data_IF_171380176185
#
_entry.id   IF_171380176185
#
_cell.length_a   1.000
_cell.length_b   1.000
_cell.length_c   1.000
_cell.angle_alpha   90.00
_cell.angle_beta   90.00
_cell.angle_gamma   90.00
#
_symmetry.space_group_name_H-M   'P 1'
#
loop_
_entity.id
_entity.type
_entity.pdbx_description
1 polymer ?
#
# COMPACT_ATOMS: atom_id res chain seq x y z
N UNK A 1 -0.59 23.84 12.78
CA UNK A 1 0.37 23.35 12.40
C UNK A 1 1.73 23.04 13.00
N UNK A 2 1.84 21.54 13.10
CA UNK A 2 2.83 21.52 14.43
C UNK A 2 4.31 21.50 13.54
N UNK A 3 4.68 22.47 13.86
CA UNK A 3 6.74 22.54 13.53
C UNK A 3 7.34 21.86 14.15
N UNK A 4 7.45 20.37 13.68
CA UNK A 4 8.30 19.17 14.21
C UNK A 4 8.91 19.22 13.25
N UNK A 5 10.09 19.65 13.11
CA UNK A 5 11.29 19.30 12.31
C UNK A 5 12.00 17.89 12.44
N UNK A 6 11.76 16.84 11.18
CA UNK A 6 11.46 15.59 11.50
C UNK A 6 12.71 15.05 9.81
N UNK A 7 13.00 13.92 10.33
CA UNK A 7 13.68 13.47 8.75
C UNK A 7 13.00 12.53 8.21
N UNK A 8 12.03 12.56 6.85
CA UNK A 8 12.26 11.87 6.32
C UNK A 8 12.67 10.77 5.87
N UNK A 9 12.85 9.24 6.38
CA UNK A 9 13.48 8.28 6.17
C UNK A 9 12.30 7.38 5.07
N UNK A 10 13.00 6.91 4.13
CA UNK A 10 12.90 5.91 3.02
C UNK A 10 13.12 4.31 3.60
N UNK A 11 12.31 3.42 4.15
CA UNK A 11 13.16 2.56 4.65
C UNK A 11 12.21 1.09 4.13
N UNK A 12 12.25 -0.17 4.30
CA UNK A 12 11.91 -1.30 4.41
C UNK A 12 10.06 -1.33 5.08
N UNK A 13 9.08 -0.70 4.52
CA UNK A 13 8.12 -1.10 5.77
C UNK A 13 7.02 -2.34 4.99
N UNK A 14 7.75 -3.61 4.59
CA UNK A 14 6.85 -4.71 4.59
C UNK A 14 6.30 -5.56 5.79
N UNK A 15 6.74 -5.13 6.19
CA UNK A 15 6.32 -5.55 7.77
C UNK A 15 5.76 -4.56 9.02
N UNK A 16 5.53 -3.93 8.27
CA UNK A 16 4.91 -2.35 9.18
C UNK A 16 2.95 -2.35 9.08
N UNK A 17 2.54 -2.65 9.85
CA UNK A 17 0.99 -2.22 9.09
C UNK A 17 0.93 -0.81 9.30
N UNK A 18 -0.38 -0.03 8.74
CA UNK A 18 -0.55 1.15 8.20
C UNK A 18 -0.77 2.11 9.32
N UNK A 19 -1.01 3.28 8.92
CA UNK A 19 -1.09 4.14 10.09
C UNK A 19 -2.68 3.98 10.65
N UNK A 20 -3.39 4.26 9.15
CA UNK A 20 -4.45 4.71 8.98
C UNK A 20 -5.03 3.47 7.55
N UNK A 21 -6.32 3.08 7.74
CA UNK A 21 -6.87 2.79 6.32
C UNK A 21 -7.81 4.05 5.87
N UNK A 22 -7.86 4.36 4.74
CA UNK A 22 -8.64 5.06 3.50
C UNK A 22 -9.44 4.41 2.69
N UNK A 23 -10.99 4.73 2.68
CA UNK A 23 -11.78 3.88 1.93
C UNK A 23 -13.32 4.92 1.96
N UNK A 24 -14.02 4.61 0.94
CA UNK A 24 -15.09 5.27 0.61
C UNK A 24 -15.48 5.93 1.69
N UNK A 25 -16.02 5.12 3.12
CA UNK A 25 -16.61 5.62 4.04
C UNK A 25 -15.52 6.46 5.37
N UNK A 26 -14.89 6.93 4.68
CA UNK A 26 -13.92 8.53 5.65
C UNK A 26 -13.13 9.03 4.79
N UNK A 27 -13.09 8.59 3.08
CA UNK A 27 -12.57 9.85 2.32
C UNK A 27 -13.46 9.52 0.90
N UNK A 28 -13.30 10.74 0.23
CA UNK A 28 -13.97 11.45 -1.10
C UNK A 28 -12.55 11.34 -1.83
N UNK A 29 -13.51 11.81 -3.22
CA UNK A 29 -12.84 12.32 -4.27
C UNK A 29 -11.31 11.71 -4.56
N UNK A 30 -11.37 9.99 -4.64
CA UNK A 30 -10.32 9.40 -4.68
C UNK A 30 -10.06 9.43 -6.25
N UNK A 31 -8.83 9.85 -6.67
CA UNK A 31 -8.51 10.00 -8.22
C UNK A 31 -7.17 9.63 -8.33
N UNK A 32 -6.51 8.81 -9.34
CA UNK A 32 -4.85 8.39 -9.69
C UNK A 32 -4.65 8.89 -10.82
N UNK A 33 -3.43 9.14 -11.00
CA UNK A 33 -2.38 9.54 -12.06
C UNK A 33 -1.54 8.92 -12.49
N UNK A 34 -0.92 8.23 -13.52
CA UNK A 34 0.18 7.76 -13.76
C UNK A 34 0.79 8.41 -15.21
N UNK A 35 1.95 8.72 -14.42
CA UNK A 35 2.80 9.54 -15.54
C UNK A 35 3.62 8.51 -16.88
N UNK A 36 3.14 8.30 -18.02
CA UNK A 36 4.59 7.33 -18.80
C UNK A 36 5.49 8.18 -19.09
N UNK A 37 6.47 8.69 -18.37
CA UNK A 37 7.62 9.36 -18.58
C UNK A 37 8.70 8.76 -19.34
N UNK A 38 9.13 8.90 -20.27
CA UNK A 38 10.59 8.12 -20.81
C UNK A 38 11.84 8.03 -19.84
N UNK A 39 11.48 7.03 -19.13
CA UNK A 39 12.79 6.72 -17.75
C UNK A 39 14.27 6.74 -18.85
N UNK A 40 15.19 7.18 -17.65
CA UNK A 40 16.41 6.58 -18.29
C UNK A 40 16.67 5.15 -18.34
N UNK A 41 18.21 4.56 -19.34
CA UNK A 41 18.41 3.40 -19.25
C UNK A 41 19.41 3.19 -18.12
N UNK A 42 19.64 4.26 -17.71
CA UNK A 42 20.92 5.13 -16.59
C UNK A 42 21.53 5.83 -16.15
N UNK A 43 22.12 6.29 -15.26
CA UNK A 43 22.70 7.16 -14.51
C UNK A 43 24.28 7.23 -14.71
N UNK A 44 24.67 8.55 -15.26
CA UNK A 44 26.07 9.06 -15.43
C UNK A 44 26.09 9.62 -14.19
N UNK A 45 26.67 8.93 -13.25
CA UNK A 45 26.75 9.31 -11.69
C UNK A 45 28.27 10.00 -11.44
N UNK A 46 28.55 11.70 -10.93
CA UNK A 46 29.53 12.25 -10.50
C UNK A 46 29.18 12.10 -8.93
N UNK A 47 30.26 11.64 -8.04
CA UNK A 47 30.75 11.84 -6.83
C UNK A 47 32.36 12.37 -6.16
N UNK A 48 32.48 12.12 -4.72
CA UNK A 48 33.75 12.50 -4.27
C UNK A 48 34.26 10.95 -4.08
N UNK A 49 35.17 10.68 -4.52
CA UNK A 49 35.26 9.60 -4.13
C UNK A 49 36.75 9.05 -2.83
N UNK A 50 36.47 8.73 -2.00
CA UNK A 50 37.47 8.60 -0.64
C UNK A 50 38.71 7.74 -0.97
N UNK A 51 38.76 6.86 -1.86
CA UNK A 51 39.50 5.91 -2.36
C UNK A 51 40.80 6.64 -3.55
N UNK A 52 40.82 8.04 -3.68
CA UNK A 52 41.15 8.97 -4.51
C UNK A 52 41.40 10.46 -3.88
N UNK A 53 41.63 10.83 -2.90
CA UNK A 53 41.91 11.61 -1.85
C UNK A 53 40.66 12.84 -2.10
N UNK A 54 39.40 12.22 -2.15
CA UNK A 54 38.26 12.99 -2.26
C UNK A 54 38.40 13.33 -3.84
N UNK A 55 38.64 13.07 -4.78
CA UNK A 55 39.00 13.76 -6.33
C UNK A 55 37.38 13.39 -6.85
N UNK A 56 37.09 14.20 -7.39
CA UNK A 56 35.59 13.76 -8.16
C UNK A 56 35.52 12.65 -9.31
N UNK A 57 35.10 11.61 -9.11
CA UNK A 57 34.97 10.18 -10.08
C UNK A 57 33.71 10.16 -10.77
N UNK A 58 33.61 9.50 -11.94
CA UNK A 58 32.61 9.40 -12.15
C UNK A 58 31.74 7.69 -12.81
N UNK A 59 30.70 7.27 -12.49
CA UNK A 59 30.52 5.69 -12.91
C UNK A 59 29.13 5.77 -13.30
N UNK A 60 28.97 4.45 -14.13
CA UNK A 60 27.47 4.63 -14.78
C UNK A 60 26.70 3.28 -13.85
N UNK A 61 25.71 3.52 -13.79
CA UNK A 61 24.52 2.36 -13.59
C UNK A 61 23.21 2.21 -13.95
N UNK A 62 23.52 1.54 -14.65
CA UNK A 62 22.36 0.63 -15.37
C UNK A 62 21.16 0.13 -14.80
N UNK A 63 19.97 0.91 -15.43
CA UNK A 63 18.55 0.35 -14.94
C UNK A 63 18.58 -1.34 -14.94
N UNK A 64 17.80 -2.31 -14.51
CA UNK A 64 17.83 -3.80 -14.65
C UNK A 64 17.12 -3.48 -15.81
N UNK A 65 18.15 -4.70 -17.22
CA UNK A 65 17.77 -4.92 -18.59
C UNK A 65 18.49 -4.21 -19.33
N UNK A 66 19.53 -3.23 -18.71
CA UNK A 66 20.23 -2.37 -19.55
C UNK A 66 21.91 -2.46 -19.58
N UNK A 67 22.74 -2.98 -20.57
CA UNK A 67 23.70 -2.88 -20.42
C UNK A 67 24.49 -2.19 -21.01
N UNK A 68 24.24 -1.30 -22.01
CA UNK A 68 24.88 -0.28 -22.13
C UNK A 68 24.23 0.94 -22.52
N UNK A 69 25.60 2.30 -22.92
CA UNK A 69 25.23 3.60 -22.87
C UNK A 69 24.67 4.01 -23.89
N UNK A 70 23.91 3.32 -25.31
CA UNK A 70 23.30 3.45 -26.64
C UNK A 70 22.34 4.37 -26.19
N UNK A 71 21.40 3.94 -24.96
CA UNK A 71 20.34 4.97 -25.06
C UNK A 71 20.27 6.00 -24.54
N UNK A 72 18.97 6.24 -23.50
CA UNK A 72 18.58 7.74 -22.92
C UNK A 72 19.58 7.19 -21.31
N UNK A 73 20.79 8.37 -21.32
CA UNK A 73 21.62 8.13 -20.01
C UNK A 73 20.97 9.66 -19.39
N UNK A 74 20.96 9.55 -18.22
CA UNK A 74 21.18 11.07 -17.23
C UNK A 74 22.01 11.59 -16.83
N UNK A 75 23.00 12.72 -16.51
CA UNK A 75 23.53 13.36 -15.71
C UNK A 75 23.56 13.29 -14.22
N UNK A 76 24.05 12.10 -13.34
CA UNK A 76 23.40 12.66 -12.14
C UNK A 76 24.60 13.33 -10.51
N UNK A 77 24.42 14.01 -9.76
CA UNK A 77 25.74 14.22 -8.84
C UNK A 77 25.43 13.82 -7.65
N UNK A 78 25.93 12.81 -6.74
CA UNK A 78 25.51 12.59 -5.37
C UNK A 78 26.82 13.51 -4.96
N UNK A 79 26.50 14.13 -3.60
CA UNK A 79 26.85 14.94 -2.63
C UNK A 79 26.82 13.83 -1.03
N UNK A 80 27.91 13.72 -0.40
CA UNK A 80 27.96 13.28 0.66
C UNK A 80 28.50 12.04 0.83
N UNK A 81 28.09 11.04 -0.35
CA UNK A 81 28.27 9.69 -0.75
C UNK A 81 29.53 9.25 -1.36
N UNK A 82 30.68 8.79 -0.32
CA UNK A 82 31.91 9.17 -0.73
C UNK A 82 32.47 7.51 -1.07
N UNK A 83 32.05 6.68 -0.80
CA UNK A 83 32.19 5.30 -1.18
C UNK A 83 31.43 4.70 -2.52
N UNK A 84 32.04 4.04 -3.92
CA UNK A 84 31.57 3.63 -4.84
C UNK A 84 30.08 2.96 -4.76
N UNK A 85 30.30 1.92 -3.74
CA UNK A 85 28.93 0.63 -3.34
C UNK A 85 28.18 1.47 -2.76
N UNK A 86 27.84 2.73 -1.92
CA UNK A 86 26.65 3.46 -1.13
C UNK A 86 26.32 4.62 -2.68
N UNK A 87 26.96 4.96 -3.28
CA UNK A 87 26.85 5.59 -4.94
C UNK A 87 26.06 5.05 -5.65
N UNK A 88 26.60 3.31 -5.96
CA UNK A 88 25.99 2.28 -6.94
C UNK A 88 23.99 2.29 -6.27
N UNK A 89 24.47 2.27 -4.91
CA UNK A 89 23.20 1.48 -4.35
C UNK A 89 21.93 2.93 -4.47
N UNK A 90 22.78 4.26 -4.34
CA UNK A 90 21.70 4.81 -3.98
C UNK A 90 21.14 5.51 -5.62
N UNK A 91 21.93 5.22 -6.74
CA UNK A 91 21.74 5.09 -8.34
C UNK A 91 20.71 4.14 -8.48
N UNK A 92 20.88 3.17 -8.03
CA UNK A 92 20.13 2.12 -8.43
C UNK A 92 18.52 2.20 -7.64
N UNK A 93 18.50 3.25 -6.39
CA UNK A 93 17.56 3.30 -5.60
C UNK A 93 16.93 4.40 -6.37
N UNK A 94 17.47 5.18 -7.36
CA UNK A 94 16.24 6.44 -7.18
C UNK A 94 16.23 6.56 -9.02
N UNK A 95 16.73 5.36 -9.90
CA UNK A 95 16.53 4.74 -10.79
C UNK A 95 14.94 3.94 -10.94
N UNK A 96 15.08 3.20 -9.66
CA UNK A 96 13.57 2.32 -9.38
C UNK A 96 12.70 2.81 -9.09
N UNK A 97 12.69 4.08 -7.93
CA UNK A 97 11.77 4.95 -7.53
C UNK A 97 11.10 5.46 -8.76
N UNK A 98 11.59 5.89 -9.89
CA UNK A 98 11.21 6.44 -10.61
C UNK A 98 9.82 5.54 -11.56
N UNK A 99 10.46 4.26 -11.83
CA UNK A 99 9.47 2.98 -11.57
C UNK A 99 8.30 2.43 -10.92
N UNK A 100 8.99 2.06 -9.95
CA UNK A 100 8.12 1.53 -9.17
C UNK A 100 6.79 2.65 -8.11
N UNK A 101 7.12 4.08 -7.86
CA UNK A 101 6.78 5.05 -7.62
C UNK A 101 6.06 6.28 -8.38
N UNK A 102 5.58 5.81 -9.75
CA UNK A 102 5.33 6.66 -10.62
C UNK A 102 3.51 6.87 -11.03
N UNK A 103 3.08 6.36 -9.45
CA UNK A 103 1.40 6.56 -10.03
C UNK A 103 1.06 7.03 -8.74
N UNK A 104 0.76 8.58 -8.81
CA UNK A 104 0.57 9.62 -7.52
C UNK A 104 -1.56 9.28 -7.47
N UNK A 105 -1.95 9.01 -6.46
CA UNK A 105 -3.14 8.69 -5.58
C UNK A 105 -3.27 9.70 -4.87
N UNK A 106 -4.86 10.94 -5.36
CA UNK A 106 -5.04 11.77 -4.59
C UNK A 106 -6.16 11.54 -3.78
N UNK A 107 -6.77 11.79 -2.49
CA UNK A 107 -7.93 11.84 -2.03
C UNK A 107 -7.73 12.73 -1.03
N UNK A 108 -9.69 13.52 -0.63
CA UNK A 108 -10.00 14.23 0.64
C UNK A 108 -10.24 13.18 1.31
N UNK A 109 -9.71 13.69 2.86
CA UNK A 109 -10.28 12.91 4.41
C UNK A 109 -10.81 13.50 5.29
N UNK A 110 -11.50 13.69 6.03
CA UNK A 110 -11.73 15.05 7.00
C UNK A 110 -11.16 14.67 8.24
N UNK A 111 -11.59 14.42 9.36
CA UNK A 111 -10.60 14.83 11.00
C UNK A 111 -9.26 13.14 10.91
N UNK A 112 -9.85 11.87 9.98
CA UNK A 112 -9.00 10.92 10.21
C UNK A 112 -7.48 11.47 9.50
N UNK A 113 -7.46 11.74 8.68
CA UNK A 113 -6.34 13.15 7.99
C UNK A 113 -5.45 13.38 9.10
N UNK A 114 -5.94 13.65 10.57
CA UNK A 114 -4.79 14.11 11.23
C UNK A 114 -3.67 12.97 11.61
N UNK A 115 -3.77 12.01 11.79
CA UNK A 115 -2.82 11.06 12.33
C UNK A 115 -2.14 10.43 11.34
N UNK A 116 -1.92 10.88 9.81
CA UNK A 116 -1.27 11.09 8.97
C UNK A 116 -0.41 12.26 9.08
N UNK A 117 0.78 11.88 8.53
CA UNK A 117 1.79 12.61 8.48
C UNK A 117 2.74 12.18 6.96
N UNK A 118 3.37 13.29 6.24
CA UNK A 118 4.28 12.81 5.24
C UNK A 118 5.62 11.72 5.90
N UNK A 119 5.44 10.61 4.66
CA UNK A 119 5.76 9.76 4.62
C UNK A 119 5.45 8.26 5.42
N UNK A 120 4.33 8.69 6.43
CA UNK A 120 3.78 7.54 6.80
C UNK A 120 3.03 6.35 5.59
N UNK A 121 2.94 5.30 6.22
CA UNK A 121 2.19 4.12 5.35
C UNK A 121 0.82 4.26 5.28
N UNK A 122 0.01 4.20 4.57
CA UNK A 122 -1.38 4.18 4.60
C UNK A 122 -2.28 3.24 3.85
N UNK A 123 -3.11 2.63 4.24
CA UNK A 123 -4.08 1.80 3.37
C UNK A 123 -4.93 2.44 2.65
N UNK A 124 -5.36 1.74 1.14
CA UNK A 124 -6.43 2.82 0.32
C UNK A 124 -7.29 1.09 -0.16
N UNK A 125 -8.27 1.58 0.00
CA UNK A 125 -9.94 0.77 -0.74
C UNK A 125 -10.59 1.08 -1.14
N UNK A 126 -10.84 0.92 -2.74
CA UNK A 126 -11.51 1.72 -3.43
C UNK A 126 -12.02 0.37 -4.36
N UNK A 127 -13.36 0.70 -4.69
CA UNK A 127 -13.35 -0.16 -5.75
C UNK A 127 -13.13 0.15 -7.52
N UNK A 128 -12.31 1.19 -7.74
CA UNK A 128 -11.44 1.54 -8.96
C UNK A 128 -10.37 1.08 -8.54
N UNK A 129 -9.63 0.35 -7.45
CA UNK A 129 -8.78 -0.45 -7.65
C UNK A 129 -8.59 -1.63 -7.40
N UNK A 130 -9.78 -2.38 -6.86
CA UNK A 130 -9.89 -4.05 -6.80
C UNK A 130 -11.65 -4.15 -7.08
N UNK A 131 -12.16 -5.16 -7.54
CA UNK A 131 -12.97 -4.92 -7.66
C UNK A 131 -14.02 -5.66 -6.55
N UNK A 132 -12.77 -6.45 -5.79
CA UNK A 132 -13.27 -6.91 -4.62
C UNK A 132 -12.78 -5.94 -3.28
N UNK A 133 -12.46 -4.96 -3.81
CA UNK A 133 -12.87 -3.76 -2.68
C UNK A 133 -13.86 -3.41 -2.04
N UNK A 134 -14.05 -3.88 -0.75
CA UNK A 134 -15.35 -3.24 -0.25
C UNK A 134 -15.27 -2.65 1.62
N UNK A 135 -16.25 -2.10 1.98
CA UNK A 135 -15.89 -1.11 2.93
C UNK A 135 -17.32 -0.89 3.67
N UNK A 136 -17.01 -0.98 5.15
CA UNK A 136 -18.28 -1.17 5.86
C UNK A 136 -17.84 -0.75 7.51
N UNK A 137 -18.58 -0.53 8.41
CA UNK A 137 -18.47 0.07 9.92
C UNK A 137 -19.24 -1.46 10.78
N UNK A 138 -18.79 -1.75 11.74
CA UNK A 138 -19.37 -2.83 12.07
C UNK A 138 -20.62 -2.47 13.20
N UNK A 139 -21.38 -3.74 12.84
CA UNK A 139 -22.68 -3.10 13.71
C UNK A 139 -22.76 -4.12 14.90
N UNK A 140 -22.32 -5.07 14.61
CA UNK A 140 -22.65 -6.12 15.39
C UNK A 140 -21.24 -7.43 15.28
N UNK A 141 -20.95 -7.65 16.95
CA UNK A 141 -20.13 -8.86 16.76
C UNK A 141 -20.44 -9.61 17.75
N UNK A 142 -20.38 -11.30 16.87
CA UNK A 142 -20.95 -12.60 17.06
C UNK A 142 -19.87 -13.05 18.39
N UNK A 143 -19.41 -13.32 19.50
CA UNK A 143 -18.20 -13.73 19.81
C UNK A 143 -18.79 -15.23 20.37
N UNK A 144 -17.50 -15.94 20.22
CA UNK A 144 -17.49 -17.49 20.26
C UNK A 144 -16.16 -17.54 21.37
N UNK A 145 -16.22 -18.21 22.70
CA UNK A 145 -15.34 -18.58 24.21
C UNK A 145 -14.38 -17.36 24.01
N UNK A 146 -14.92 -16.34 23.63
CA UNK A 146 -14.37 -14.94 23.86
C UNK A 146 -13.68 -14.07 22.62
N UNK A 147 -13.84 -15.20 21.69
CA UNK A 147 -12.81 -14.86 20.26
C UNK A 147 -14.03 -14.02 19.62
N UNK A 148 -14.39 -13.28 18.47
CA UNK A 148 -14.60 -12.47 17.41
C UNK A 148 -14.88 -13.71 16.54
N UNK A 149 -16.45 -14.72 16.12
CA UNK A 149 -17.12 -15.85 15.35
C UNK A 149 -16.98 -14.87 13.86
N UNK A 150 -17.37 -13.90 13.49
CA UNK A 150 -18.28 -13.02 12.78
C UNK A 150 -18.63 -11.80 13.21
N UNK A 151 -18.86 -11.03 12.49
CA UNK A 151 -19.12 -8.95 12.61
C UNK A 151 -19.81 -9.29 11.86
N UNK A 152 -20.91 -8.14 11.94
CA UNK A 152 -21.55 -7.90 10.84
C UNK A 152 -21.71 -6.15 10.47
N UNK A 153 -21.78 -5.99 9.33
CA UNK A 153 -21.08 -5.00 8.85
C UNK A 153 -22.62 -3.66 8.50
N UNK A 154 -22.51 -2.44 8.40
CA UNK A 154 -23.87 -1.58 8.17
C UNK A 154 -23.60 -1.67 6.48
N UNK A 155 -23.16 -2.31 5.28
CA UNK A 155 -24.05 -2.36 4.39
C UNK A 155 -23.49 -3.86 3.82
N UNK A 156 -23.88 -4.85 2.66
CA UNK A 156 -22.88 -5.39 1.90
C UNK A 156 -21.57 -5.61 1.46
N UNK A 157 -20.80 -6.26 1.51
CA UNK A 157 -19.66 -6.42 1.11
C UNK A 157 -19.25 -7.53 -0.19
N UNK A 158 -18.43 -6.93 -1.23
CA UNK A 158 -18.13 -8.49 -2.05
C UNK A 158 -17.12 -9.31 -1.25
N UNK A 159 -17.31 -10.54 -0.73
CA UNK A 159 -16.49 -11.80 -0.88
C UNK A 159 -16.34 -13.11 -1.22
N UNK A 160 -15.02 -13.26 -1.50
CA UNK A 160 -14.32 -13.85 -2.69
C UNK A 160 -13.73 -15.59 -1.88
N UNK A 161 -14.25 -16.74 -2.03
CA UNK A 161 -13.95 -17.97 -1.16
C UNK A 161 -14.10 -19.06 -1.97
N UNK A 162 -12.86 -19.23 -3.40
CA UNK A 162 -13.27 -20.12 -3.94
C UNK A 162 -11.89 -21.03 -4.38
N UNK A 163 -12.35 -22.28 -4.24
CA UNK A 163 -11.20 -23.32 -4.28
C UNK A 163 -9.85 -23.20 -5.11
N UNK A 164 -9.01 -23.61 -4.69
CA UNK A 164 -7.84 -23.69 -5.59
C UNK A 164 -7.45 -24.91 -6.68
N UNK A 165 -6.80 -24.40 -7.45
CA UNK A 165 -7.04 -24.71 -8.98
C UNK A 165 -7.03 -26.37 -9.02
N UNK A 166 -6.59 -27.03 -7.44
CA UNK A 166 -5.95 -28.45 -7.70
C UNK A 166 -7.34 -29.22 -6.46
N UNK A 167 -8.16 -28.26 -6.35
CA UNK A 167 -9.46 -28.70 -5.66
C UNK A 167 -10.31 -28.97 -6.51
N UNK A 168 -10.50 -27.57 -8.02
CA UNK A 168 -11.80 -27.79 -8.82
C UNK A 168 -11.59 -29.33 -9.87
N UNK A 169 -13.28 -30.05 -9.14
CA UNK A 169 -12.95 -30.83 -10.00
C UNK A 169 -13.92 -30.83 -10.93
N UNK A 170 -14.53 -30.23 -11.49
CA UNK A 170 -14.92 -29.48 -12.88
C UNK A 170 -14.26 -28.39 -13.09
N UNK A 171 -13.67 -28.01 -14.38
CA UNK A 171 -13.40 -26.48 -14.20
C UNK A 171 -14.33 -26.11 -15.55
N UNK A 172 -15.40 -26.61 -16.27
CA UNK A 172 -16.42 -26.52 -17.18
C UNK A 172 -17.35 -25.77 -16.12
N UNK A 173 -17.49 -26.08 -15.00
CA UNK A 173 -18.23 -25.74 -14.17
C UNK A 173 -18.01 -24.01 -12.99
N UNK A 174 -17.08 -23.73 -13.28
CA UNK A 174 -16.22 -22.16 -13.14
C UNK A 174 -16.58 -20.96 -13.96
N UNK A 175 -17.45 -20.38 -13.18
CA UNK A 175 -17.72 -18.81 -13.90
C UNK A 175 -16.78 -18.30 -14.27
N UNK A 176 -15.69 -17.91 -12.95
CA UNK A 176 -14.92 -17.20 -13.97
C UNK A 176 -13.47 -17.91 -13.39
N UNK A 177 -12.32 -18.13 -14.68
CA UNK A 177 -11.25 -18.83 -14.26
C UNK A 177 -10.54 -17.87 -13.32
N UNK A 178 -10.38 -16.48 -13.60
CA UNK A 178 -9.90 -15.39 -12.97
C UNK A 178 -10.20 -15.64 -10.93
N UNK A 179 -10.96 -15.93 -10.62
CA UNK A 179 -11.58 -15.96 -9.43
C UNK A 179 -10.91 -17.58 -8.92
N UNK A 180 -10.18 -18.34 -9.08
CA UNK A 180 -9.97 -19.89 -8.54
C UNK A 180 -9.01 -19.42 -7.77
N UNK A 181 -8.97 -19.75 -6.45
CA UNK A 181 -8.20 -19.83 -5.36
C UNK A 181 -8.14 -18.46 -4.27
N UNK A 182 -9.01 -17.46 -5.03
CA UNK A 182 -9.36 -16.22 -4.56
C UNK A 182 -9.39 -16.61 -2.95
N UNK A 183 -9.39 -15.56 -2.38
CA UNK A 183 -9.99 -15.54 -0.75
C UNK A 183 -10.09 -14.41 -0.58
N UNK A 184 -10.92 -13.84 0.65
CA UNK A 184 -11.33 -12.47 0.90
C UNK A 184 -10.47 -12.10 2.26
N UNK A 185 -9.52 -11.23 2.26
CA UNK A 185 -9.21 -10.57 3.72
C UNK A 185 -10.16 -9.39 4.15
N UNK A 186 -10.00 -9.75 5.51
CA UNK A 186 -11.10 -8.16 6.38
C UNK A 186 -9.76 -7.42 7.18
N UNK A 187 -9.59 -6.07 6.73
CA UNK A 187 -8.52 -4.88 7.02
C UNK A 187 -9.71 -4.77 8.28
N UNK A 188 -9.34 -4.58 9.97
CA UNK A 188 -9.91 -4.78 10.95
C UNK A 188 -9.18 -2.76 11.39
N UNK A 189 -9.81 -1.67 11.64
CA UNK A 189 -8.48 -1.00 12.00
C UNK A 189 -9.52 -0.59 13.25
N UNK A 190 -8.52 -1.32 14.35
CA UNK A 190 -8.95 -1.47 15.90
C UNK A 190 -9.45 0.04 16.36
N UNK A 191 -9.61 -0.37 17.44
CA UNK A 191 -9.87 1.41 18.59
C UNK A 191 -8.63 1.62 19.04
N UNK A 192 -7.90 0.88 19.33
CA UNK A 192 -5.91 1.40 19.39
C UNK A 192 -5.62 2.14 18.16
N UNK A 193 -6.18 1.84 17.41
CA UNK A 193 -5.52 2.53 15.29
C UNK A 193 -4.53 1.69 14.66
N UNK A 194 -4.88 0.51 15.36
CA UNK A 194 -3.84 -0.89 14.76
C UNK A 194 -4.86 -1.27 13.33
N UNK A 195 -4.18 -1.50 12.95
CA UNK A 195 -4.81 -2.36 11.64
C UNK A 195 -3.99 -3.77 11.61
N UNK A 196 -5.39 -4.74 11.56
CA UNK A 196 -5.01 -6.63 11.48
C UNK A 196 -6.12 -6.90 10.45
N UNK A 197 -5.24 -7.71 9.82
CA UNK A 197 -5.58 -8.34 8.46
C UNK A 197 -5.89 -9.81 9.20
N UNK A 198 -7.22 -10.41 8.74
CA UNK A 198 -7.77 -11.57 9.48
C UNK A 198 -8.90 -12.23 7.65
N UNK A 199 -8.46 -13.36 7.60
CA UNK A 199 -8.77 -14.13 6.54
C UNK A 199 -10.63 -14.39 6.75
N UNK A 200 -11.48 -13.84 5.93
CA UNK A 200 -12.87 -14.20 6.23
C UNK A 200 -13.13 -15.51 5.25
N UNK A 201 -13.80 -16.46 6.97
CA UNK A 201 -14.43 -17.36 6.35
C UNK A 201 -16.04 -17.14 5.69
N UNK A 202 -16.72 -18.59 4.88
CA UNK A 202 -17.99 -18.47 4.49
C UNK A 202 -17.93 -18.43 2.78
N UNK A 203 -19.20 -18.58 2.58
CA UNK A 203 -19.03 -18.40 1.18
C UNK A 203 -19.57 -17.18 -0.09
N UNK A 204 -18.76 -17.39 -1.17
CA UNK A 204 -18.66 -16.33 -2.20
C UNK A 204 -20.22 -15.93 -2.57
N UNK A 205 -19.98 -14.57 -2.38
CA UNK A 205 -21.32 -13.30 -2.88
C UNK A 205 -20.66 -12.18 -1.80
N UNK A 206 -21.85 -11.66 -2.75
CA UNK A 206 -22.38 -10.01 -1.23
C UNK A 206 -22.84 -10.40 -0.55
N UNK A 207 -21.80 -10.42 1.16
CA UNK A 207 -22.48 -10.64 2.73
C UNK A 207 -22.60 -9.27 3.55
N UNK A 208 -23.13 -9.11 4.50
CA UNK A 208 -22.87 -8.12 5.49
C UNK A 208 -22.47 -8.58 6.71
N UNK A 209 -22.34 -10.18 6.55
CA UNK A 209 -21.67 -10.81 7.66
C UNK A 209 -20.64 -11.67 7.04
N UNK A 210 -19.65 -11.07 8.19
CA UNK A 210 -17.58 -11.85 7.80
C UNK A 210 -17.74 -12.88 9.08
N UNK A 211 -17.27 -13.89 8.49
CA UNK A 211 -17.22 -15.00 9.44
C UNK A 211 -15.73 -15.49 9.56
N UNK A 212 -15.28 -15.89 10.49
CA UNK A 212 -13.92 -15.77 11.05
C UNK A 212 -13.83 -17.64 11.44
N UNK A 213 -13.14 -18.23 10.79
CA UNK A 213 -12.38 -19.56 11.17
C UNK A 213 -10.96 -19.52 10.64
N UNK A 214 -9.95 -19.93 11.83
CA UNK A 214 -10.37 -19.65 13.28
C UNK A 214 -11.00 -18.63 13.81
N UNK A 215 -11.71 -18.44 15.11
CA UNK A 215 -12.21 -17.07 15.92
C UNK A 215 -11.11 -16.35 16.06
N UNK A 216 -11.14 -14.77 15.88
CA UNK A 216 -10.04 -13.94 16.06
C UNK A 216 -10.06 -13.62 17.51
N UNK A 217 -9.35 -12.81 17.83
CA UNK A 217 -8.83 -11.92 19.13
C UNK A 217 -10.31 -10.60 19.08
N UNK A 218 -10.75 -10.44 20.34
CA UNK A 218 -11.63 -9.59 20.48
C UNK A 218 -11.05 -8.40 20.55
N UNK A 219 -10.15 -8.10 20.97
CA UNK A 219 -9.39 -7.04 21.60
C UNK A 219 -9.48 -5.81 20.67
N UNK A 220 -10.13 -4.68 20.88
CA UNK A 220 -10.27 -3.54 19.99
C UNK A 220 -11.44 -3.78 18.87
N UNK A 221 -11.99 -4.91 18.56
CA UNK A 221 -13.17 -5.08 17.65
C UNK A 221 -14.59 -4.42 18.35
N UNK A 222 -14.98 -3.48 18.08
CA UNK A 222 -16.69 -2.63 18.46
C UNK A 222 -16.83 -1.91 17.58
N UNK A 223 -18.60 -1.90 18.08
CA UNK A 223 -19.45 -0.90 17.44
C UNK A 223 -18.50 -0.03 16.50
N UNK A 224 -19.10 0.70 15.49
CA UNK A 224 -18.55 1.89 14.37
C UNK A 224 -16.98 1.25 14.35
N UNK A 225 -16.07 0.49 14.55
CA UNK A 225 -14.79 -0.21 13.95
C UNK A 225 -15.02 0.12 12.32
N UNK A 226 -14.14 0.94 11.38
CA UNK A 226 -13.81 0.35 10.13
C UNK A 226 -13.48 -0.82 9.64
N UNK A 227 -14.00 -1.45 9.03
CA UNK A 227 -13.43 -2.67 8.26
C UNK A 227 -13.25 -2.75 6.69
N UNK A 228 -12.57 -2.71 6.14
CA UNK A 228 -12.14 -2.59 4.68
C UNK A 228 -11.85 -4.48 4.15
N UNK A 229 -12.53 -4.66 3.15
CA UNK A 229 -12.26 -6.22 2.57
C UNK A 229 -11.49 -5.80 1.17
N UNK A 230 -10.23 -6.75 0.97
CA UNK A 230 -9.99 -7.16 -0.39
C UNK A 230 -9.36 -8.73 -0.37
N UNK A 231 -8.82 -8.58 -1.69
CA UNK A 231 -7.72 -10.42 -1.71
C UNK A 231 -7.37 -10.54 -0.53
N UNK A 232 -6.95 -11.43 0.15
CA UNK A 232 -6.19 -12.35 1.22
C UNK A 232 -4.73 -11.36 0.76
N UNK A 233 -4.21 -11.07 1.81
CA UNK A 233 -2.78 -10.33 0.91
C UNK A 233 -2.39 -9.36 0.24
N UNK A 234 -3.41 -8.72 -0.24
CA UNK A 234 -3.96 -7.40 -0.68
C UNK A 234 -5.38 -6.81 -0.48
N UNK A 235 -5.27 -6.60 0.25
CA UNK A 235 -6.79 -6.25 1.23
C UNK A 235 -6.78 -5.10 0.98
N UNK A 236 -5.65 -4.41 0.50
CA UNK A 236 -5.37 -2.60 0.45
C UNK A 236 -4.56 -2.54 -0.22
N UNK A 237 -4.74 -1.59 -1.31
CA UNK A 237 -3.29 -0.79 -1.67
C UNK A 237 -2.55 -0.16 -0.36
N UNK A 238 -1.12 -0.08 -0.44
CA UNK A 238 -0.33 0.18 0.42
C UNK A 238 0.46 1.02 -0.22
N UNK A 239 0.35 2.50 0.75
CA UNK A 239 0.93 3.82 -0.35
C UNK A 239 1.38 4.43 0.24
N UNK A 240 2.31 5.44 0.79
CA UNK A 240 3.31 6.45 1.19
C UNK A 240 2.70 7.73 1.40
N UNK A 241 2.46 8.38 2.05
CA UNK A 241 1.89 9.66 2.30
C UNK A 241 2.67 10.68 1.63
N UNK A 242 2.95 10.89 0.58
CA UNK A 242 3.68 12.08 -0.30
C UNK A 242 3.79 13.60 0.04
N UNK A 243 1.92 13.60 -0.06
CA UNK A 243 1.88 15.46 1.08
C UNK A 243 0.70 15.25 1.39
N UNK A 244 0.15 16.29 2.14
CA UNK A 244 -0.85 16.31 3.03
C UNK A 244 -1.14 17.85 3.21
N UNK A 245 -2.00 18.25 1.88
CA UNK A 245 -2.66 19.86 2.25
C UNK A 245 -3.95 20.09 2.82
N UNK A 246 -3.84 20.83 3.84
CA UNK A 246 -5.10 21.54 4.89
C UNK A 246 -6.06 22.15 3.97
N UNK A 247 -7.11 22.28 3.51
CA UNK A 247 -8.33 22.54 3.38
C UNK A 247 -9.48 23.34 4.58
N UNK A 248 -10.80 23.93 3.98
CA UNK A 248 -11.37 24.58 4.85
C UNK A 248 -12.29 23.45 5.29
N UNK A 249 -12.89 23.48 6.37
CA UNK A 249 -13.77 22.68 7.11
C UNK A 249 -13.25 21.12 7.93
N UNK A 250 -11.95 21.28 8.35
CA UNK A 250 -10.66 19.92 8.85
C UNK A 250 -10.95 19.20 7.85
N UNK A 251 -11.20 19.46 6.52
CA UNK A 251 -10.80 18.48 5.59
C UNK A 251 -9.05 18.67 5.23
N UNK A 252 -8.51 17.17 4.53
CA UNK A 252 -7.05 17.46 4.09
C UNK A 252 -7.27 16.64 2.64
N UNK A 253 -6.85 17.27 1.88
CA UNK A 253 -6.22 16.42 0.33
C UNK A 253 -4.88 15.82 0.81
N UNK A 254 -5.27 14.66 0.56
CA UNK A 254 -3.53 13.50 0.77
C UNK A 254 -3.36 13.52 -1.13
N UNK A 255 -1.75 13.47 -0.97
CA UNK A 255 -1.11 13.00 -2.14
C UNK A 255 -0.32 11.52 -1.87
N UNK A 256 -0.71 10.17 -2.65
CA UNK A 256 -0.07 9.24 -1.75
C UNK A 256 0.77 8.50 -3.10
N UNK A 257 1.40 8.07 -2.65
CA UNK A 257 2.34 6.86 -3.94
C UNK A 257 2.25 6.14 -3.32
N UNK A 258 3.25 4.92 -4.04
CA UNK A 258 3.02 3.52 -4.23
C UNK A 258 3.95 3.48 -2.71
N UNK A 259 4.22 2.25 -2.21
CA UNK A 259 5.05 1.39 -0.83
C UNK A 259 6.21 1.29 -1.69
N UNK A 260 6.04 0.54 -2.87
CA UNK A 260 6.87 -0.13 -3.58
C UNK A 260 8.07 -1.10 -3.19
N UNK A 261 7.18 -2.40 -2.21
CA UNK A 261 8.33 -2.74 -1.70
C UNK A 261 9.38 -3.79 -2.63
N UNK A 262 9.36 -3.81 -3.82
CA UNK A 262 10.39 -4.16 -4.86
C UNK A 262 11.67 -3.12 -4.85
N UNK A 263 11.61 -1.85 -3.95
CA UNK A 263 12.97 -1.15 -4.00
C UNK A 263 13.81 -1.53 -3.24
N UNK A 264 13.29 -3.08 -2.20
CA UNK A 264 13.91 -3.17 -1.18
C UNK A 264 14.17 -4.48 -0.86
N UNK A 265 13.80 -5.37 -2.59
CA UNK A 265 14.07 -6.80 -2.36
C UNK A 265 15.59 -7.40 -3.21
#
# INVERSE_FOLDING_TARGET
MSERWGVARDLDRSAEAPVQIFTPRNSSGFEWTKAFPRLPHGFRVSFSDAERDHDTRQIMVMRPGYSDDSGLVEQVRYAGLVTEAEVRKRAEYDLAQADMRGVYYTLSAPAEAIVCRRGDLVGVVHDTLSAQAGAGRVMDVALDGGNVAAIRLDNPVPVSNEPDLLAVTDMRAVTDMRAIGRRTGAAIRRTTGTVTVHAVAGGTGETDVLEFDPPIPAAGIAEDVLVAVGDLGREMLRAVVFAVEPRADFMASLTLVDEGKELWA
#
